data_IF_149931772178
#
_entry.id   IF_149931772178
#
_cell.length_a   1.000
_cell.length_b   1.000
_cell.length_c   1.000
_cell.angle_alpha   90.00
_cell.angle_beta   90.00
_cell.angle_gamma   90.00
#
_symmetry.space_group_name_H-M   'P 1'
#
loop_
_entity.id
_entity.type
_entity.pdbx_description
1 polymer ?
#
# COMPACT_ATOMS: atom_id res chain seq x y z
N UNK A 1 14.63 10.32 2.46
CA UNK A 1 12.93 10.14 2.69
C UNK A 1 12.96 10.09 3.96
N UNK A 2 12.40 10.61 5.00
CA UNK A 2 12.06 9.96 6.60
C UNK A 2 11.14 8.75 6.58
N UNK A 3 11.08 8.03 7.56
CA UNK A 3 10.41 7.23 7.86
C UNK A 3 8.96 8.05 8.18
N UNK A 4 8.69 8.74 8.92
CA UNK A 4 8.06 10.14 8.99
C UNK A 4 6.83 10.49 7.96
N UNK A 5 8.06 11.01 6.45
CA UNK A 5 7.37 10.86 5.52
C UNK A 5 6.74 9.83 4.64
N UNK A 6 7.54 8.45 5.06
CA UNK A 6 6.88 7.18 4.21
C UNK A 6 5.49 7.28 5.52
N UNK A 7 5.64 7.25 6.32
CA UNK A 7 3.97 7.01 6.78
C UNK A 7 2.97 7.73 6.77
N UNK A 8 3.20 9.21 6.84
CA UNK A 8 2.48 10.11 5.77
C UNK A 8 1.74 9.76 4.48
N UNK A 9 2.81 9.58 3.44
CA UNK A 9 2.50 9.03 2.26
C UNK A 9 1.87 7.89 2.27
N UNK A 10 1.86 6.85 2.86
CA UNK A 10 1.20 5.43 2.58
C UNK A 10 -0.45 5.42 3.76
N UNK A 11 -0.58 6.78 4.48
CA UNK A 11 -1.67 7.00 5.22
C UNK A 11 -2.70 7.64 4.19
N UNK A 12 -1.99 8.61 3.75
CA UNK A 12 -2.87 9.34 2.45
C UNK A 12 -2.92 8.15 1.26
N UNK A 13 -2.48 7.51 1.13
CA UNK A 13 -2.39 6.41 -0.33
C UNK A 13 -3.67 5.17 0.06
N UNK A 14 -3.55 4.81 1.41
CA UNK A 14 -4.62 4.34 2.55
C UNK A 14 -5.57 4.79 1.85
N UNK A 15 -6.04 5.83 2.74
CA UNK A 15 -7.37 7.00 2.47
C UNK A 15 -7.65 6.60 1.08
N UNK A 16 -6.90 7.14 0.03
CA UNK A 16 -7.24 7.32 -1.04
C UNK A 16 -7.54 6.03 -2.03
N UNK A 17 -7.01 4.69 -1.87
CA UNK A 17 -7.54 3.33 -2.28
C UNK A 17 -8.76 3.02 -1.84
N UNK A 18 -9.13 3.58 -0.75
CA UNK A 18 -10.66 3.01 0.27
C UNK A 18 -11.72 3.71 -0.13
N UNK A 19 -11.69 5.32 -0.66
CA UNK A 19 -12.51 5.80 -1.10
C UNK A 19 -12.72 5.55 -2.50
N UNK A 20 -11.46 5.39 -3.15
CA UNK A 20 -11.84 4.66 -4.29
C UNK A 20 -12.62 3.35 -4.68
N UNK A 21 -12.29 2.62 -3.68
CA UNK A 21 -13.10 1.24 -3.46
C UNK A 21 -14.42 1.34 -3.34
N UNK A 22 -14.78 2.18 -2.50
CA UNK A 22 -16.12 2.64 -2.19
C UNK A 22 -16.74 3.31 -3.26
N UNK A 23 -16.68 4.20 -4.09
CA UNK A 23 -16.92 4.88 -4.94
C UNK A 23 -16.91 3.99 -6.48
N UNK A 24 -16.05 3.14 -6.83
CA UNK A 24 -16.11 2.46 -7.79
C UNK A 24 -17.30 1.56 -8.30
N UNK A 25 -17.79 1.70 -9.61
CA UNK A 25 -18.97 1.15 -10.13
C UNK A 25 -18.61 -0.66 -10.19
N UNK A 26 -17.50 -0.30 -10.97
CA UNK A 26 -17.29 -1.71 -11.59
C UNK A 26 -16.36 -2.39 -10.25
N UNK A 27 -17.18 -4.19 -10.44
CA UNK A 27 -16.73 -5.29 -8.83
C UNK A 27 -15.44 -5.23 -9.06
N UNK A 28 -14.35 -5.25 -10.25
CA UNK A 28 -13.01 -5.57 -10.57
C UNK A 28 -12.38 -4.68 -10.19
N UNK A 29 -12.71 -2.82 -10.36
CA UNK A 29 -12.20 -1.77 -10.28
C UNK A 29 -12.27 -1.86 -8.72
N UNK A 30 -13.52 -2.24 -7.48
CA UNK A 30 -13.30 -2.58 -6.65
C UNK A 30 -12.41 -3.62 -5.91
N UNK A 31 -12.29 -4.31 -6.29
CA UNK A 31 -11.42 -5.40 -5.81
C UNK A 31 -10.13 -4.96 -5.81
N UNK A 32 -9.95 -4.32 -7.17
CA UNK A 32 -8.09 -3.71 -7.25
C UNK A 32 -7.91 -2.67 -6.23
N UNK A 33 -8.75 -1.61 -6.29
CA UNK A 33 -8.30 -0.91 -5.12
C UNK A 33 -8.68 -1.43 -3.85
N UNK A 34 -9.22 -2.21 -3.49
CA UNK A 34 -8.92 -2.94 -2.18
C UNK A 34 -8.10 -3.66 -2.11
N UNK A 35 -7.35 -4.22 -2.59
CA UNK A 35 -5.70 -4.64 -2.88
C UNK A 35 -5.00 -4.00 -2.80
N UNK A 36 -5.03 -3.04 -3.08
CA UNK A 36 -4.29 -1.55 -3.18
C UNK A 36 -4.56 -1.68 -1.66
N UNK A 37 -5.54 -1.03 -1.02
CA UNK A 37 -5.82 -0.45 0.38
C UNK A 37 -5.05 -0.92 1.51
N UNK A 38 -5.08 -2.88 1.11
CA UNK A 38 -4.20 -3.34 1.83
C UNK A 38 -3.48 -3.48 1.92
N UNK A 39 -2.68 -3.43 0.93
CA UNK A 39 -1.05 -3.70 0.91
C UNK A 39 -0.64 -2.30 1.26
N UNK A 40 -1.30 -0.89 1.30
CA UNK A 40 -0.76 0.24 2.07
C UNK A 40 -1.22 0.17 3.51
N UNK A 41 -1.78 -0.65 3.83
CA UNK A 41 -2.20 -0.75 5.43
C UNK A 41 -1.09 -1.29 5.72
N UNK A 42 -0.46 -2.55 4.95
CA UNK A 42 0.64 -3.31 5.98
C UNK A 42 1.80 -2.45 5.93
N UNK A 43 2.07 -1.50 4.68
CA UNK A 43 3.25 -1.22 4.92
C UNK A 43 3.18 0.68 5.74
N UNK A 44 1.86 1.10 5.93
CA UNK A 44 2.20 1.95 6.73
C UNK A 44 2.52 1.61 8.08
N UNK A 45 2.00 -0.19 8.48
CA UNK A 45 1.85 -0.63 10.14
C UNK A 45 3.29 -0.70 10.02
N UNK A 46 4.01 -0.95 8.88
CA UNK A 46 5.58 -1.02 9.06
C UNK A 46 6.54 0.09 8.96
N UNK A 47 6.17 0.95 8.47
CA UNK A 47 6.39 2.48 8.75
C UNK A 47 6.06 3.11 10.30
N UNK A 48 5.02 2.70 10.96
CA UNK A 48 4.88 3.49 12.42
C UNK A 48 5.44 2.45 12.63
N UNK A 49 5.81 1.58 12.84
CA UNK A 49 6.50 0.61 13.42
C UNK A 49 8.47 0.33 13.55
N UNK A 50 8.48 1.19 12.86
CA UNK A 50 9.90 1.67 12.15
C UNK A 50 10.64 -0.37 11.82
N UNK A 51 10.03 -0.86 11.64
CA UNK A 51 9.99 -1.94 10.90
C UNK A 51 10.31 -1.87 9.39
N UNK A 52 11.87 -1.86 9.34
CA UNK A 52 12.11 -2.73 7.94
C UNK A 52 11.57 -4.22 7.64
N UNK A 53 10.55 -4.41 6.78
CA UNK A 53 10.79 -5.75 6.23
C UNK A 53 10.86 -5.39 5.11
N UNK A 54 12.24 -5.90 4.64
CA UNK A 54 12.18 -5.46 3.21
C UNK A 54 11.37 -6.37 2.21
N UNK A 55 10.64 -5.60 1.55
CA UNK A 55 10.21 -6.85 0.46
C UNK A 55 11.27 -7.10 0.07
N UNK A 56 10.84 -9.03 -0.09
CA UNK A 56 11.81 -9.48 -0.93
C UNK A 56 11.02 -9.54 -2.59
N UNK A 57 10.76 -8.73 -2.81
CA UNK A 57 10.56 -8.65 -3.99
C UNK A 57 11.75 -9.83 -4.54
N UNK A 58 10.95 -10.95 -5.23
CA UNK A 58 11.86 -11.88 -5.90
C UNK A 58 12.31 -11.71 -6.77
N UNK A 59 14.23 -11.28 -6.93
CA UNK A 59 15.27 -11.34 -7.50
C UNK A 59 14.95 -12.27 -8.82
N UNK A 60 14.41 -11.90 -9.91
CA UNK A 60 13.96 -12.64 -10.96
C UNK A 60 15.38 -12.77 -11.51
N UNK A 61 16.17 -13.47 -11.39
CA UNK A 61 17.32 -13.47 -12.26
C UNK A 61 17.17 -13.21 -13.89
N UNK A 62 17.84 -12.18 -14.25
CA UNK A 62 17.46 -11.46 -15.99
C UNK A 62 19.00 -12.45 -16.26
N UNK A 63 18.81 -13.78 -17.38
CA UNK A 63 19.80 -13.98 -17.99
C UNK A 63 20.08 -13.07 -18.99
#
# INVERSE_FOLDING_TARGET
>A
MSIVDNAEYYRRRLGEARTRAETAQLPEVRRVHREMADRYSVMLRDAEHGGMPRPTLGIVPRD
#
